data_IF_657950719465
#
_entry.id   IF_657950719465
#
_cell.length_a   1.000
_cell.length_b   1.000
_cell.length_c   1.000
_cell.angle_alpha   90.00
_cell.angle_beta   90.00
_cell.angle_gamma   90.00
#
_symmetry.space_group_name_H-M   'P 1'
#
loop_
_entity.id
_entity.type
_entity.pdbx_description
1 polymer ?
#
# COMPACT_ATOMS: atom_id res chain seq x y z
N UNK A 1 3.97 -11.06 -7.56
CA UNK A 1 3.86 -10.42 -5.30
C UNK A 1 5.11 -9.65 -5.32
N UNK A 2 5.37 -8.76 -4.41
CA UNK A 2 6.68 -7.68 -4.58
C UNK A 2 7.62 -8.64 -3.36
N UNK A 3 8.85 -8.96 -3.95
CA UNK A 3 9.74 -9.58 -2.94
C UNK A 3 10.47 -8.48 -2.27
N UNK A 4 10.96 -8.71 -0.74
CA UNK A 4 10.57 -8.22 -0.42
C UNK A 4 10.09 -7.15 0.68
N UNK A 5 8.70 -7.75 0.07
CA UNK A 5 7.36 -7.24 1.04
C UNK A 5 7.93 -7.64 2.26
N UNK A 6 7.60 -6.96 3.18
CA UNK A 6 7.41 -7.18 5.16
C UNK A 6 6.03 -6.63 5.66
N UNK A 7 5.83 -7.35 6.68
CA UNK A 7 4.61 -6.73 7.27
C UNK A 7 4.80 -7.41 8.93
N UNK A 8 4.44 -6.92 10.04
CA UNK A 8 4.40 -7.34 11.06
C UNK A 8 2.56 -7.27 11.72
N UNK A 9 2.38 -8.70 11.98
CA UNK A 9 1.00 -8.57 12.80
C UNK A 9 0.94 -9.36 14.33
N UNK A 10 0.11 -8.90 15.17
CA UNK A 10 0.07 -9.63 16.60
C UNK A 10 -0.97 -10.23 16.49
N UNK A 11 -1.22 -11.53 16.68
CA UNK A 11 -2.03 -12.39 16.54
C UNK A 11 -1.91 -13.51 18.05
N UNK A 12 -2.96 -14.51 17.82
CA UNK A 12 -3.06 -15.55 19.23
C UNK A 12 -1.66 -16.54 18.78
N UNK A 13 -0.58 -16.35 20.09
CA UNK A 13 0.34 -17.38 20.17
C UNK A 13 0.36 -18.55 19.21
N UNK A 14 1.29 -19.19 18.97
CA UNK A 14 1.35 -20.53 18.36
C UNK A 14 1.21 -21.57 18.89
N UNK A 15 2.46 -21.25 19.85
CA UNK A 15 2.83 -22.52 21.41
C UNK A 15 1.98 -22.30 22.98
N UNK A 16 1.30 -21.26 22.66
CA UNK A 16 0.85 -21.01 24.23
C UNK A 16 -1.34 -20.26 23.85
N UNK A 17 -2.26 -21.34 24.90
CA UNK A 17 -3.51 -20.55 25.16
C UNK A 17 -2.96 -19.57 25.75
N UNK A 18 -4.29 -18.34 25.61
CA UNK A 18 -4.41 -16.91 26.37
C UNK A 18 -3.20 -16.15 25.97
N UNK A 19 -2.18 -16.49 24.98
CA UNK A 19 -1.47 -15.47 25.00
C UNK A 19 -1.06 -15.04 23.63
N UNK A 20 -0.31 -13.69 22.93
CA UNK A 20 -0.55 -13.19 21.75
C UNK A 20 1.23 -12.99 21.74
N UNK A 21 1.41 -12.97 20.22
CA UNK A 21 3.05 -13.23 19.88
C UNK A 21 2.67 -11.98 18.33
N UNK A 22 4.38 -12.00 17.93
CA UNK A 22 4.28 -10.81 16.87
C UNK A 22 4.73 -12.27 15.69
N UNK A 23 3.93 -12.31 14.00
CA UNK A 23 4.02 -12.94 12.89
C UNK A 23 4.52 -11.64 12.00
N UNK A 24 6.07 -12.05 11.93
CA UNK A 24 6.51 -11.45 10.90
C UNK A 24 5.96 -12.05 9.79
N UNK A 25 5.51 -11.37 8.29
CA UNK A 25 5.51 -11.66 7.23
C UNK A 25 6.50 -11.13 6.13
N UNK A 26 6.72 -12.47 5.24
CA UNK A 26 7.30 -11.72 4.51
C UNK A 26 7.80 -12.59 2.60
N UNK A 27 7.68 -11.72 1.87
CA UNK A 27 7.57 -12.32 0.55
C UNK A 27 9.33 -12.24 -0.12
N UNK A 28 9.85 -13.36 -0.41
CA UNK A 28 10.94 -13.78 -0.95
C UNK A 28 10.49 -14.28 -2.49
N UNK A 29 12.26 -14.21 -3.26
CA UNK A 29 12.05 -14.79 -4.52
C UNK A 29 12.44 -16.47 -3.75
N UNK A 30 12.11 -17.06 -5.16
CA UNK A 30 12.46 -18.37 -4.78
C UNK A 30 12.55 -18.70 -6.34
N UNK A 31 13.42 -18.97 -6.93
CA UNK A 31 14.10 -19.14 -8.61
C UNK A 31 12.92 -18.75 -9.23
N UNK A 32 12.31 -17.46 -9.31
CA UNK A 32 11.70 -16.46 -9.89
C UNK A 32 9.85 -16.70 -9.59
N UNK A 33 9.57 -17.30 -8.56
CA UNK A 33 8.64 -17.48 -7.69
C UNK A 33 8.74 -17.12 -6.75
N UNK A 34 7.46 -16.11 -6.30
CA UNK A 34 7.10 -15.84 -4.92
C UNK A 34 7.20 -16.69 -3.84
N UNK A 35 7.86 -16.79 -2.53
CA UNK A 35 8.15 -18.01 -1.58
C UNK A 35 7.53 -16.75 -0.54
N UNK A 36 6.30 -16.93 -0.09
CA UNK A 36 5.39 -16.51 1.40
C UNK A 36 6.23 -17.05 2.69
N UNK A 37 6.77 -16.33 3.44
CA UNK A 37 7.50 -17.15 4.92
C UNK A 37 6.57 -15.66 5.88
N UNK A 38 6.33 -17.06 6.86
CA UNK A 38 5.97 -16.45 8.25
C UNK A 38 6.52 -16.92 8.85
N UNK A 39 7.42 -15.69 9.98
CA UNK A 39 7.81 -16.46 11.26
C UNK A 39 7.64 -15.73 12.35
N UNK A 40 7.39 -16.38 13.56
CA UNK A 40 6.99 -16.23 14.57
C UNK A 40 7.56 -15.90 15.85
N UNK A 41 7.18 -14.86 16.59
CA UNK A 41 8.06 -14.30 17.29
C UNK A 41 7.42 -14.07 18.62
N UNK A 42 8.15 -15.25 19.45
CA UNK A 42 7.09 -15.37 20.79
C UNK A 42 8.45 -15.33 21.26
N UNK A 43 8.29 -14.55 23.06
CA UNK A 43 9.48 -14.01 23.78
C UNK A 43 9.60 -15.65 24.43
N UNK A 44 8.64 -16.77 24.75
CA UNK A 44 9.11 -17.83 25.72
C UNK A 44 9.76 -19.24 24.74
N UNK A 45 9.32 -18.74 23.40
CA UNK A 45 9.78 -20.17 22.34
C UNK A 45 11.29 -20.00 21.32
N UNK A 46 11.70 -20.40 20.78
CA UNK A 46 12.72 -20.42 19.86
C UNK A 46 11.37 -20.47 18.43
N UNK A 47 12.30 -19.40 17.78
CA UNK A 47 11.73 -18.69 16.31
C UNK A 47 11.19 -19.72 15.32
N UNK A 48 9.80 -19.56 15.05
CA UNK A 48 9.34 -21.18 14.01
C UNK A 48 9.23 -20.12 12.56
N UNK A 49 9.79 -20.61 11.78
CA UNK A 49 9.38 -20.44 10.14
C UNK A 49 8.61 -20.90 9.27
N UNK A 50 7.45 -20.31 9.29
CA UNK A 50 6.38 -21.63 7.99
C UNK A 50 6.84 -20.58 6.59
N UNK A 51 6.59 -21.80 5.41
CA UNK A 51 7.45 -21.16 4.16
C UNK A 51 5.96 -22.09 3.09
N UNK A 52 5.57 -21.48 2.24
CA UNK A 52 4.46 -21.23 0.88
C UNK A 52 4.82 -20.58 0.06
N UNK A 53 3.88 -21.70 -1.36
CA UNK A 53 4.22 -20.52 -2.25
C UNK A 53 2.44 -19.84 -2.57
N UNK A 54 1.85 -19.43 -1.76
CA UNK A 54 0.25 -18.52 -1.40
C UNK A 54 -0.06 -18.50 0.07
N UNK A 55 0.18 -16.96 -0.40
CA UNK A 55 -0.27 -16.09 1.22
C UNK A 55 -1.36 -16.98 2.44
N UNK A 56 -2.17 -17.68 1.84
CA UNK A 56 -3.16 -18.46 2.83
C UNK A 56 -2.93 -19.43 2.82
N UNK A 57 -1.56 -20.05 2.14
CA UNK A 57 -1.59 -21.60 2.30
C UNK A 57 -0.12 -21.46 4.03
N UNK A 58 0.55 -20.58 3.33
CA UNK A 58 1.52 -20.43 4.60
C UNK A 58 0.81 -19.65 5.98
N UNK A 59 -0.21 -19.17 6.46
CA UNK A 59 -1.33 -18.98 7.29
C UNK A 59 -1.83 -20.33 7.55
N UNK A 60 -2.28 -21.08 6.59
CA UNK A 60 -3.29 -22.29 7.07
C UNK A 60 -2.33 -23.17 7.89
N UNK A 61 -1.01 -23.67 7.30
CA UNK A 61 0.03 -24.23 8.67
C UNK A 61 -0.21 -23.34 9.81
N UNK A 62 -0.46 -22.21 10.29
CA UNK A 62 -0.80 -21.97 11.54
C UNK A 62 -2.35 -21.65 12.14
N UNK A 63 -3.18 -21.67 11.22
CA UNK A 63 -4.03 -21.43 11.85
C UNK A 63 -4.77 -22.62 11.71
N UNK A 64 -4.85 -23.69 11.38
CA UNK A 64 -5.44 -25.25 11.61
C UNK A 64 -5.01 -25.27 12.90
N UNK A 65 -3.56 -25.65 13.22
CA UNK A 65 -2.68 -25.96 14.66
C UNK A 65 -3.69 -25.53 15.88
N UNK A 66 -4.00 -23.82 15.33
CA UNK A 66 -4.44 -22.92 16.09
C UNK A 66 -5.98 -23.21 16.52
N UNK A 67 -6.53 -23.28 15.31
CA UNK A 67 -7.97 -24.18 15.85
C UNK A 67 -8.22 -25.24 16.77
N UNK A 68 -7.67 -25.98 15.80
CA UNK A 68 -7.23 -27.38 17.16
C UNK A 68 -7.28 -26.90 18.31
N UNK A 69 -6.20 -26.49 18.81
CA UNK A 69 -5.64 -25.95 20.00
C UNK A 69 -6.83 -25.56 21.20
N UNK A 70 -7.44 -24.40 20.09
CA UNK A 70 -8.56 -23.90 20.65
C UNK A 70 -9.73 -24.76 21.08
N UNK A 71 -10.08 -25.72 20.33
CA UNK A 71 -11.25 -26.39 20.08
C UNK A 71 -11.49 -27.63 21.13
N UNK A 72 -9.71 -28.02 21.04
CA UNK A 72 -9.59 -29.07 22.55
C UNK A 72 -9.50 -28.56 24.13
N UNK A 73 -9.44 -27.07 23.82
CA UNK A 73 -9.26 -25.98 25.35
C UNK A 73 -10.81 -25.66 25.51
N UNK A 74 -11.58 -25.93 24.44
CA UNK A 74 -13.19 -25.55 24.83
C UNK A 74 -13.11 -23.83 24.52
N UNK A 75 -12.51 -23.60 23.70
CA UNK A 75 -12.61 -21.46 23.57
C UNK A 75 -13.02 -21.44 22.61
N UNK A 76 -13.17 -20.22 22.39
CA UNK A 76 -13.61 -19.79 20.93
C UNK A 76 -13.46 -20.36 19.90
N UNK A 77 -14.48 -20.93 18.85
CA UNK A 77 -14.27 -21.34 17.57
C UNK A 77 -13.83 -20.46 16.64
N UNK A 78 -12.58 -20.86 15.93
CA UNK A 78 -11.85 -20.25 14.73
C UNK A 78 -12.56 -21.07 13.67
N UNK A 79 -13.02 -19.82 12.40
CA UNK A 79 -13.29 -20.74 11.15
C UNK A 79 -12.07 -20.19 10.61
N UNK A 80 -11.04 -21.09 10.40
CA UNK A 80 -9.92 -20.79 9.28
C UNK A 80 -10.56 -20.80 8.11
N UNK A 81 -10.56 -19.58 6.99
CA UNK A 81 -11.28 -19.47 5.60
C UNK A 81 -10.11 -18.68 4.93
N UNK A 82 -9.36 -19.32 3.21
CA UNK A 82 -9.08 -18.54 2.77
C UNK A 82 -8.49 -17.45 2.32
N UNK A 83 -9.83 -17.29 2.62
CA UNK A 83 -9.66 -15.15 1.87
C UNK A 83 -9.21 -14.89 3.78
N UNK A 84 -9.70 -14.69 4.67
CA UNK A 84 -9.14 -14.60 5.82
C UNK A 84 -7.39 -14.91 6.19
N UNK A 85 -6.73 -15.55 5.62
CA UNK A 85 -5.78 -16.10 5.67
C UNK A 85 -4.88 -14.97 4.93
N UNK A 86 -5.10 -14.51 3.59
CA UNK A 86 -4.81 -13.86 2.73
C UNK A 86 -4.79 -12.16 3.15
N UNK A 87 -5.56 -11.96 4.08
CA UNK A 87 -6.32 -10.88 4.97
C UNK A 87 -5.13 -10.55 6.27
N UNK A 88 -4.41 -11.72 6.53
CA UNK A 88 -3.88 -11.87 7.57
C UNK A 88 -2.28 -11.58 7.49
N UNK A 89 -2.25 -12.00 5.95
CA UNK A 89 -0.53 -11.38 5.42
C UNK A 89 -0.52 -10.22 5.31
N UNK A 90 -1.98 -9.15 4.83
CA UNK A 90 -1.81 -7.74 5.08
C UNK A 90 -1.63 -7.40 3.38
N UNK A 91 -1.62 -8.27 2.29
CA UNK A 91 -1.69 -7.90 1.01
C UNK A 91 -2.81 -7.07 0.63
N UNK A 92 -4.40 -7.66 1.19
CA UNK A 92 -5.47 -7.15 0.85
C UNK A 92 -5.86 -5.48 1.24
N UNK A 93 -4.79 -4.75 2.30
CA UNK A 93 -4.99 -3.54 2.76
C UNK A 93 -5.07 -2.61 2.01
N UNK A 94 -6.16 -1.59 2.13
CA UNK A 94 -6.21 -0.70 0.90
C UNK A 94 -5.17 0.31 0.81
N UNK A 95 -4.88 0.65 1.82
CA UNK A 95 -3.06 1.85 1.88
C UNK A 95 -1.76 0.70 1.56
N UNK A 96 -2.21 -0.22 1.99
CA UNK A 96 -0.60 -1.31 1.57
C UNK A 96 -0.83 -1.64 -0.37
N UNK A 97 -1.84 -1.73 -0.52
CA UNK A 97 -2.21 -2.24 -1.95
C UNK A 97 -2.02 -0.59 -2.90
N UNK A 98 -2.93 0.72 -2.40
CA UNK A 98 -2.76 1.72 -3.33
C UNK A 98 -0.71 2.02 -3.33
N UNK A 99 -0.36 2.05 -2.24
CA UNK A 99 1.64 1.88 -2.10
C UNK A 99 1.84 0.70 -3.15
N UNK A 100 2.21 -0.22 -3.31
CA UNK A 100 2.27 -1.15 -4.29
C UNK A 100 1.80 -0.30 -5.06
N UNK A 101 1.02 -0.67 -5.71
CA UNK A 101 0.25 -0.12 -6.95
C UNK A 101 1.20 1.50 -6.96
N UNK A 102 2.09 2.08 -6.55
CA UNK A 102 2.44 3.25 -6.80
C UNK A 102 3.51 2.54 -6.92
N UNK A 103 4.62 1.79 -6.70
CA UNK A 103 6.16 1.30 -6.76
C UNK A 103 5.96 1.30 -8.55
N UNK A 104 7.34 1.49 -8.93
CA UNK A 104 8.13 1.74 -10.21
C UNK A 104 8.32 0.10 -10.72
N UNK A 105 7.91 0.05 -12.05
CA UNK A 105 7.92 -0.98 -12.77
C UNK A 105 6.51 -2.11 -12.48
N UNK A 106 5.37 -1.27 -12.01
CA UNK A 106 4.12 -1.96 -11.75
C UNK A 106 3.64 -2.16 -13.10
N UNK A 107 4.05 -0.88 -13.96
CA UNK A 107 3.56 -1.07 -15.44
C UNK A 107 3.21 -1.72 -16.10
N UNK A 108 4.62 -2.62 -16.10
CA UNK A 108 4.89 -3.87 -16.57
C UNK A 108 4.39 -5.13 -16.31
N UNK A 109 3.52 -5.09 -15.69
CA UNK A 109 2.52 -6.41 -15.22
C UNK A 109 1.25 -6.73 -15.90
N UNK A 110 1.18 -7.85 -16.73
CA UNK A 110 0.22 -7.83 -18.07
C UNK A 110 -1.24 -8.40 -17.26
N UNK A 111 -1.05 -9.02 -16.36
CA UNK A 111 -1.72 -9.69 -15.59
C UNK A 111 -2.61 -8.86 -14.43
N UNK A 112 -2.03 -8.23 -13.60
CA UNK A 112 -2.98 -7.71 -13.04
C UNK A 112 -3.40 -6.31 -13.18
N UNK A 113 -4.81 -6.12 -12.29
CA UNK A 113 -5.87 -5.44 -12.53
C UNK A 113 -5.27 -4.33 -11.32
N UNK A 114 -5.00 -2.73 -11.84
CA UNK A 114 -5.16 -2.06 -10.79
C UNK A 114 -6.35 -1.23 -9.65
N UNK A 115 -6.65 -1.00 -9.01
CA UNK A 115 -7.79 -0.88 -8.39
C UNK A 115 -7.57 0.86 -7.68
N UNK A 116 -6.38 1.17 -7.71
CA UNK A 116 -6.55 2.94 -7.12
C UNK A 116 -6.00 3.40 -8.37
N UNK A 117 -5.56 2.83 -9.64
CA UNK A 117 -5.03 3.56 -10.63
C UNK A 117 -3.30 3.63 -11.01
N UNK A 118 -3.35 3.74 -12.37
CA UNK A 118 -1.77 4.01 -12.08
C UNK A 118 -1.61 5.72 -11.12
N UNK A 119 -0.33 5.51 -10.33
CA UNK A 119 0.19 6.72 -9.53
C UNK A 119 0.51 7.72 -11.43
N UNK A 120 -0.16 8.76 -11.63
CA UNK A 120 1.12 9.68 -12.52
C UNK A 120 1.90 10.07 -11.84
N UNK A 121 2.78 9.17 -12.20
CA UNK A 121 3.72 9.88 -12.30
C UNK A 121 3.93 10.37 -13.54
N UNK A 122 4.15 11.98 -13.14
CA UNK A 122 4.35 12.85 -13.80
C UNK A 122 6.00 13.10 -13.99
N UNK A 123 5.55 11.89 -15.28
CA UNK A 123 6.39 11.88 -16.76
C UNK A 123 6.25 13.39 -17.11
N UNK A 124 6.22 14.42 -16.44
CA UNK A 124 6.76 16.11 -16.61
C UNK A 124 7.37 15.67 -18.47
N UNK A 125 6.26 15.73 -19.68
CA UNK A 125 6.41 16.28 -20.41
C UNK A 125 8.34 17.28 -20.62
N UNK A 126 9.33 16.73 -21.38
CA UNK A 126 10.27 17.66 -21.23
C UNK A 126 9.90 18.67 -21.78
N UNK A 127 10.33 20.15 -20.52
CA UNK A 127 9.98 21.36 -20.53
C UNK A 127 10.48 21.82 -22.47
N UNK A 128 9.59 21.94 -23.45
CA UNK A 128 9.71 21.95 -24.53
C UNK A 128 9.92 23.81 -24.58
N UNK A 129 11.33 23.70 -24.79
CA UNK A 129 12.07 24.98 -25.13
C UNK A 129 11.45 25.19 -26.78
N UNK A 130 10.97 26.00 -26.90
CA UNK A 130 10.46 26.38 -28.59
C UNK A 130 11.72 27.26 -29.60
N UNK A 131 12.14 27.73 -28.50
CA UNK A 131 13.92 28.13 -28.86
C UNK A 131 14.92 27.52 -28.65
N UNK A 132 14.90 26.00 -28.41
CA UNK A 132 16.20 25.09 -27.54
C UNK A 132 17.13 25.64 -26.82
N UNK A 133 16.71 26.96 -26.22
CA UNK A 133 18.06 27.38 -25.04
C UNK A 133 16.82 28.72 -23.62
N UNK A 134 17.09 28.16 -23.03
CA UNK A 134 16.35 28.70 -21.34
C UNK A 134 16.94 30.47 -21.77
N UNK A 135 17.74 30.87 -22.46
CA UNK A 135 18.31 32.35 -22.82
C UNK A 135 17.77 32.94 -23.92
N UNK A 136 16.80 32.36 -24.92
CA UNK A 136 16.11 33.27 -25.66
C UNK A 136 14.53 33.03 -25.79
N UNK A 137 14.16 32.74 -24.57
CA UNK A 137 12.79 32.84 -24.36
C UNK A 137 12.48 34.39 -24.69
N UNK A 138 11.77 34.86 -25.21
CA UNK A 138 10.97 36.61 -25.01
C UNK A 138 10.47 36.73 -24.01
N UNK A 139 11.41 37.72 -23.64
CA UNK A 139 11.31 38.04 -21.83
C UNK A 139 9.79 39.44 -22.04
N UNK A 140 8.82 38.35 -22.21
CA UNK A 140 7.73 39.37 -21.85
C UNK A 140 7.76 40.07 -20.63
N UNK A 141 7.68 41.28 -20.95
CA UNK A 141 7.40 42.25 -20.13
C UNK A 141 6.33 42.43 -19.77
N UNK A 142 5.61 41.66 -18.79
CA UNK A 142 4.20 42.31 -18.53
C UNK A 142 4.60 43.14 -17.51
N UNK A 143 4.21 44.38 -17.63
CA UNK A 143 4.14 45.22 -16.63
C UNK A 143 3.36 45.17 -15.32
N UNK A 144 2.44 44.09 -15.74
CA UNK A 144 1.55 43.24 -14.43
C UNK A 144 2.51 42.57 -13.62
N UNK A 145 2.94 43.59 -12.35
CA UNK A 145 3.94 42.76 -11.23
C UNK A 145 2.98 41.55 -10.86
N UNK A 146 3.15 40.30 -11.31
CA UNK A 146 2.76 39.00 -10.38
C UNK A 146 2.69 39.17 -9.14
N UNK A 147 1.79 39.10 -8.05
CA UNK A 147 1.72 39.15 -6.91
C UNK A 147 2.61 38.24 -6.66
N UNK A 148 3.88 38.80 -5.40
CA UNK A 148 4.75 37.99 -4.88
C UNK A 148 4.04 37.23 -4.02
N UNK A 149 3.93 35.87 -4.38
CA UNK A 149 3.27 34.74 -3.57
C UNK A 149 3.99 34.06 -2.28
N UNK A 150 5.37 35.30 -2.35
CA UNK A 150 5.76 34.86 -0.63
C UNK A 150 4.93 35.13 0.33
N UNK A 151 3.62 34.56 0.79
CA UNK A 151 3.41 34.42 1.79
C UNK A 151 3.06 32.91 2.35
N UNK A 152 4.22 33.07 3.41
CA UNK A 152 4.07 31.58 4.55
C UNK A 152 3.22 32.36 5.34
N UNK A 153 2.06 32.24 5.30
CA UNK A 153 1.07 31.91 6.12
C UNK A 153 -0.68 31.41 5.57
N UNK A 154 -0.65 29.90 6.71
CA UNK A 154 -1.79 29.39 6.54
C UNK A 154 -3.00 30.21 5.76
N UNK A 155 -3.30 29.56 4.68
CA UNK A 155 -5.37 29.97 4.66
C UNK A 155 -5.40 29.47 3.37
N UNK A 156 -6.35 28.37 3.44
CA UNK A 156 -6.95 27.24 2.42
C UNK A 156 -7.75 28.29 1.11
N UNK A 157 -7.27 27.96 -0.40
CA UNK A 157 -8.10 28.46 -1.18
C UNK A 157 -6.95 28.38 -2.51
N UNK A 158 -7.04 27.18 -2.94
CA UNK A 158 -6.71 27.03 -4.45
C UNK A 158 -7.36 28.10 -5.60
N UNK A 159 -6.49 29.21 -6.11
CA UNK A 159 -7.30 30.00 -7.32
C UNK A 159 -7.52 29.19 -8.16
N UNK A 160 -8.61 28.43 -8.42
CA UNK A 160 -9.07 28.28 -10.10
C UNK A 160 -9.06 29.16 -11.10
N UNK A 161 -7.58 28.65 -11.95
CA UNK A 161 -7.10 29.73 -12.98
C UNK A 161 -6.42 28.45 -13.51
N UNK A 162 -6.37 27.15 -14.02
CA UNK A 162 -6.22 26.96 -15.11
C UNK A 162 -7.11 25.27 -15.83
N UNK A 163 -8.05 25.36 -15.59
CA UNK A 163 -8.88 24.06 -16.38
C UNK A 163 -10.28 24.24 -16.60
N UNK A 164 -10.72 24.06 -17.88
CA UNK A 164 -11.84 24.33 -18.50
C UNK A 164 -12.75 23.54 -18.38
N UNK A 165 -13.56 23.78 -17.09
CA UNK A 165 -14.43 22.47 -16.50
C UNK A 165 -15.32 23.20 -15.89
N UNK A 166 -16.42 23.13 -16.33
CA UNK A 166 -17.96 23.84 -15.87
C UNK A 166 -18.40 22.49 -14.98
N UNK A 167 -17.96 22.73 -13.65
CA UNK A 167 -19.04 21.91 -12.79
C UNK A 167 -19.18 23.41 -11.92
N UNK A 168 -20.67 22.91 -11.65
CA UNK A 168 -22.12 22.71 -10.69
C UNK A 168 -22.22 23.99 -9.70
N UNK A 169 -22.55 24.70 -9.94
CA UNK A 169 -23.77 25.79 -9.41
C UNK A 169 -24.66 24.77 -8.76
N UNK A 170 -24.33 24.43 -7.54
CA UNK A 170 -25.48 23.80 -6.29
C UNK A 170 -24.84 23.64 -4.89
N UNK A 171 -24.39 24.23 -4.04
CA UNK A 171 -23.74 24.40 -2.91
C UNK A 171 -24.84 25.45 -1.70
N UNK A 172 -25.81 24.87 -0.89
CA UNK A 172 -26.87 25.61 -0.11
C UNK A 172 -26.25 26.31 0.95
N UNK A 173 -24.57 26.85 0.58
CA UNK A 173 -24.54 27.69 2.18
C UNK A 173 -24.02 29.43 1.18
N UNK A 174 -24.78 30.11 0.33
CA UNK A 174 -24.56 30.78 0.20
C UNK A 174 -26.02 31.61 0.35
N UNK A 175 -25.98 32.44 1.47
CA UNK A 175 -27.04 33.76 1.94
C UNK A 175 -27.40 35.17 0.49
#
# INVERSE_FOLDING_TARGET
YPVGFRTSRFYWSFFSLYKRCRYMCSIHDNDGEPEFRIQIIDSDHEELTFKDNSPASVWMHILKPLERMRREADLVKMFPTFMAAEELFGLTEPNVVKVLESLPGTDLLANYNFKFGRSPLIEMPPAINPTGCARTEPKLRTHFRRPHTLQSTNSRSLPSTVTGVTGDMNSPYLK
#
